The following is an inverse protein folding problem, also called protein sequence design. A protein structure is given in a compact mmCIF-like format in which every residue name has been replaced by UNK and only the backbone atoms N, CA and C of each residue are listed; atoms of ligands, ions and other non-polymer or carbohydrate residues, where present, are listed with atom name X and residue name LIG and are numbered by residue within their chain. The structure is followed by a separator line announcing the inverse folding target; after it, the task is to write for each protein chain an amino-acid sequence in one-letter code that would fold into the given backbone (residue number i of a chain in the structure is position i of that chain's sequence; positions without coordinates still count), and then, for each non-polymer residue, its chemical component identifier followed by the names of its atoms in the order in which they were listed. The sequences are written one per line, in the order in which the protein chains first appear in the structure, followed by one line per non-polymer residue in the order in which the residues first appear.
data_IF_985684173927
#
_entry.id   IF_985684173927
#
_cell.length_a   1.000
_cell.length_b   1.000
_cell.length_c   1.000
_cell.angle_alpha   90.00
_cell.angle_beta   90.00
_cell.angle_gamma   90.00
#
_symmetry.space_group_name_H-M   'P 1'
#
loop_
_entity.id
_entity.type
_entity.pdbx_description
1 polymer ?
#
# COMPACT_ATOMS: atom_id res chain seq x y z
N UNK A 1 -11.14 23.63 7.81
CA UNK A 1 -10.35 23.28 5.83
C UNK A 1 -9.13 24.24 6.18
N UNK A 2 -7.83 23.53 5.77
CA UNK A 2 -6.74 24.71 5.82
C UNK A 2 -6.96 25.64 4.18
N UNK A 3 -6.40 26.64 4.90
CA UNK A 3 -6.70 27.24 3.54
C UNK A 3 -5.55 27.02 2.46
N UNK A 4 -6.12 26.92 1.25
CA UNK A 4 -5.28 26.72 -0.43
C UNK A 4 -3.76 26.68 0.10
N UNK A 5 -2.79 26.59 -0.42
CA UNK A 5 -1.89 26.21 -0.04
C UNK A 5 -0.73 26.22 0.81
N UNK A 6 -1.66 25.79 2.05
CA UNK A 6 -1.04 26.38 3.59
C UNK A 6 0.34 24.80 3.87
N UNK A 7 -0.23 23.22 3.39
CA UNK A 7 0.47 22.43 3.47
C UNK A 7 1.91 22.69 2.47
N UNK A 8 1.74 22.83 1.35
CA UNK A 8 3.20 23.04 1.00
C UNK A 8 3.69 24.33 1.33
N UNK A 9 3.48 25.40 1.75
CA UNK A 9 4.08 26.35 2.46
C UNK A 9 4.43 26.09 3.72
N UNK A 10 4.06 25.45 4.37
CA UNK A 10 4.33 24.91 6.00
C UNK A 10 5.45 23.96 5.94
N UNK A 11 5.29 22.93 4.56
CA UNK A 11 6.60 21.83 4.66
C UNK A 11 7.74 22.54 4.07
N UNK A 12 7.53 23.52 2.90
CA UNK A 12 9.26 23.93 2.52
C UNK A 12 9.38 25.00 3.62
N UNK A 13 8.77 25.73 4.55
CA UNK A 13 9.13 26.68 5.72
C UNK A 13 9.79 25.12 6.41
N UNK A 14 9.44 24.48 6.96
CA UNK A 14 10.17 23.19 7.47
C UNK A 14 11.71 22.58 7.01
N UNK A 15 11.78 22.02 5.88
CA UNK A 15 12.43 21.79 4.73
C UNK A 15 13.87 22.75 5.55
N UNK A 16 13.79 23.82 5.35
CA UNK A 16 14.63 25.27 5.40
C UNK A 16 14.69 25.19 6.93
N UNK A 17 13.80 25.24 7.80
CA UNK A 17 14.32 25.34 9.29
C UNK A 17 15.09 24.41 9.75
N UNK A 18 14.43 23.27 9.92
CA UNK A 18 14.99 21.94 10.36
C UNK A 18 15.99 21.35 9.61
N UNK A 19 17.46 22.21 9.69
CA UNK A 19 18.59 22.49 9.59
C UNK A 19 19.24 22.53 10.35
N UNK A 20 20.58 22.00 10.84
CA UNK A 20 21.85 22.52 11.95
C UNK A 20 22.03 24.47 11.24
N UNK A 21 22.24 24.27 10.39
CA UNK A 21 22.53 25.61 10.27
C UNK A 21 21.94 27.14 10.20
N UNK A 22 20.40 26.35 10.17
CA UNK A 22 19.07 27.70 10.33
C UNK A 22 18.95 27.41 11.73
N UNK A 23 18.59 26.37 12.23
CA UNK A 23 17.90 25.99 13.50
C UNK A 23 18.44 27.15 14.89
N UNK A 24 19.38 27.32 14.21
CA UNK A 24 20.62 28.08 15.88
C UNK A 24 20.11 29.62 15.54
N UNK A 25 19.70 30.07 14.00
CA UNK A 25 19.83 31.56 13.60
C UNK A 25 18.45 32.19 14.59
N UNK A 26 17.41 31.87 15.57
CA UNK A 26 16.43 32.59 15.65
C UNK A 26 16.03 31.18 16.71
N UNK A 27 15.43 31.23 18.24
CA UNK A 27 14.76 30.50 18.57
C UNK A 27 13.25 30.18 18.18
N UNK A 28 12.88 30.77 17.80
CA UNK A 28 11.62 30.64 17.04
C UNK A 28 11.48 29.48 15.74
N UNK A 29 12.79 29.40 15.28
CA UNK A 29 12.76 28.29 14.53
C UNK A 29 12.41 26.69 14.96
N UNK A 30 13.03 26.78 16.36
CA UNK A 30 12.97 25.29 16.82
C UNK A 30 11.86 25.53 17.36
N UNK A 31 10.85 26.71 17.68
CA UNK A 31 9.51 26.28 18.39
C UNK A 31 8.56 26.18 17.15
N UNK A 32 8.62 26.82 15.83
CA UNK A 32 8.43 26.61 14.47
C UNK A 32 8.24 24.68 14.36
N UNK A 33 9.58 24.25 14.09
CA UNK A 33 9.78 22.71 14.01
C UNK A 33 9.14 21.67 15.40
N UNK A 34 8.95 22.07 16.34
CA UNK A 34 8.39 21.66 17.28
C UNK A 34 6.96 21.48 17.02
N UNK A 35 5.94 22.36 16.97
CA UNK A 35 4.89 22.67 16.68
C UNK A 35 4.38 21.99 15.42
N UNK A 36 5.40 22.54 14.42
CA UNK A 36 4.78 22.02 12.81
C UNK A 36 4.71 20.07 13.21
N UNK A 37 5.92 19.72 13.90
CA UNK A 37 6.08 18.14 13.52
C UNK A 37 4.49 17.36 14.24
N UNK A 38 3.78 18.15 15.75
CA UNK A 38 3.02 18.15 16.03
C UNK A 38 1.30 18.00 15.51
N UNK A 39 1.43 19.58 15.01
CA UNK A 39 0.23 19.50 14.16
C UNK A 39 0.55 18.62 12.58
N UNK A 40 1.38 17.95 12.03
CA UNK A 40 1.32 17.23 10.88
C UNK A 40 0.89 15.34 11.76
N UNK A 41 1.84 15.31 12.72
CA UNK A 41 1.15 14.58 13.41
C UNK A 41 -0.22 14.04 13.22
N UNK A 42 -1.14 15.03 14.10
CA UNK A 42 -2.57 15.46 14.31
C UNK A 42 -3.02 15.53 12.75
N UNK A 43 -3.10 15.93 12.03
CA UNK A 43 -3.47 16.11 10.42
C UNK A 43 -3.37 14.72 9.82
N UNK A 44 -2.31 14.20 9.82
CA UNK A 44 -1.99 12.76 9.39
C UNK A 44 -2.95 11.76 9.96
N UNK A 45 -3.67 12.29 10.71
CA UNK A 45 -4.78 11.12 11.25
C UNK A 45 -5.43 10.86 10.20
N UNK A 46 -5.99 8.99 10.54
CA UNK A 46 -6.84 8.41 9.83
C UNK A 46 -8.28 9.11 9.00
N UNK A 47 -7.83 10.16 9.44
CA UNK A 47 -9.27 10.62 8.81
C UNK A 47 -9.28 11.93 8.04
N UNK A 48 -8.81 11.64 7.08
CA UNK A 48 -8.72 13.01 5.59
C UNK A 48 -7.10 13.20 5.74
N UNK A 49 -6.22 11.94 6.34
CA UNK A 49 -4.40 13.02 6.42
C UNK A 49 -3.78 12.50 4.74
N UNK A 50 -4.41 12.04 3.67
CA UNK A 50 -4.01 11.27 2.70
C UNK A 50 -3.63 12.67 1.55
N UNK A 51 -4.53 13.88 1.26
CA UNK A 51 -4.37 14.78 0.37
C UNK A 51 -3.10 15.72 1.10
N UNK A 52 -3.07 15.84 2.73
CA UNK A 52 -1.88 16.20 3.26
C UNK A 52 -0.56 16.00 3.29
N UNK A 53 -0.91 14.42 3.17
CA UNK A 53 0.81 14.00 3.30
C UNK A 53 1.14 13.78 1.60
N UNK A 54 0.38 14.34 0.65
CA UNK A 54 0.64 13.85 -0.68
C UNK A 54 0.98 15.61 -0.91
N UNK A 55 0.67 16.35 -0.35
CA UNK A 55 1.00 17.50 -0.37
C UNK A 55 2.54 18.15 0.18
N UNK A 56 2.73 17.30 1.10
CA UNK A 56 3.84 17.78 1.97
C UNK A 56 4.62 17.01 1.26
N UNK A 57 4.78 15.47 1.05
CA UNK A 57 5.50 14.56 0.09
C UNK A 57 6.24 15.46 -0.73
N UNK A 58 5.57 16.06 -1.76
CA UNK A 58 5.86 16.49 -3.22
C UNK A 58 6.76 18.32 -3.11
N UNK A 59 6.65 18.58 -1.22
CA UNK A 59 7.49 20.02 -1.26
C UNK A 59 8.27 19.53 0.22
N UNK A 60 8.86 18.17 -0.03
CA UNK A 60 10.55 17.58 0.35
C UNK A 60 10.33 17.22 1.66
N UNK A 61 8.97 16.80 2.22
CA UNK A 61 9.04 16.51 3.56
C UNK A 61 9.60 15.20 4.18
N UNK A 62 10.06 14.30 3.39
CA UNK A 62 10.75 13.52 3.84
C UNK A 62 12.29 14.16 4.26
N UNK A 63 12.53 14.87 3.24
CA UNK A 63 14.02 15.71 3.21
C UNK A 63 14.23 16.59 4.75
N UNK A 64 12.93 16.73 4.71
CA UNK A 64 12.95 17.57 6.40
C UNK A 64 13.13 17.19 7.79
N UNK A 65 12.43 15.75 7.34
CA UNK A 65 11.95 14.33 8.47
C UNK A 65 13.74 13.94 8.57
N UNK A 66 14.50 13.54 7.47
CA UNK A 66 16.14 13.28 7.45
C UNK A 66 16.75 14.46 7.75
N UNK A 67 16.40 15.99 8.11
CA UNK A 67 17.23 16.97 8.58
C UNK A 67 17.27 16.70 9.76
N UNK A 68 15.93 16.47 10.89
CA UNK A 68 15.86 16.43 12.07
C UNK A 68 16.76 15.47 12.71
N UNK A 69 17.34 14.86 12.04
CA UNK A 69 17.85 13.33 12.26
C UNK A 69 19.15 14.53 13.93
N UNK A 70 20.02 15.13 13.41
CA UNK A 70 20.70 15.76 14.50
C UNK A 70 20.16 16.44 15.19
N UNK A 71 19.27 17.15 15.17
CA UNK A 71 18.46 18.51 15.94
C UNK A 71 17.63 17.44 16.65
N UNK A 72 17.40 16.19 17.15
CA UNK A 72 16.72 15.22 18.07
C UNK A 72 16.60 15.56 19.81
N UNK A 73 18.39 15.97 19.87
CA UNK A 73 18.30 16.97 21.60
C UNK A 73 17.80 18.06 21.34
N UNK A 74 17.23 18.85 20.48
CA UNK A 74 17.19 19.98 20.80
C UNK A 74 15.75 20.71 20.39
N UNK A 75 15.37 19.80 19.93
CA UNK A 75 13.25 19.34 19.57
C UNK A 75 13.30 19.04 21.02
N UNK A 76 11.46 19.00 21.42
CA UNK A 76 10.68 19.21 22.70
C UNK A 76 10.44 17.72 22.51
N UNK A 77 10.74 16.68 23.66
CA UNK A 77 10.57 14.92 23.70
C UNK A 77 9.28 14.90 22.96
N UNK A 78 7.26 15.33 23.28
CA UNK A 78 6.66 15.13 22.15
C UNK A 78 6.59 15.15 20.73
N UNK A 79 7.70 16.45 20.91
CA UNK A 79 8.07 16.88 19.08
C UNK A 79 8.62 15.64 18.78
N UNK A 80 9.80 14.68 19.08
CA UNK A 80 10.52 13.76 18.86
C UNK A 80 9.64 12.95 18.64
N UNK A 81 8.33 12.16 19.71
CA UNK A 81 7.38 11.51 19.64
C UNK A 81 6.38 11.22 18.36
N UNK A 82 6.33 12.77 18.06
CA UNK A 82 5.34 13.02 16.52
C UNK A 82 6.24 12.40 15.50
N UNK A 83 7.44 13.03 15.70
CA UNK A 83 8.81 12.95 14.30
C UNK A 83 8.44 10.86 14.22
N UNK A 84 8.73 10.41 15.61
CA UNK A 84 8.81 8.81 14.82
C UNK A 84 7.65 8.66 14.91
N UNK A 85 6.20 8.84 15.72
CA UNK A 85 5.23 8.23 15.33
C UNK A 85 4.70 8.47 13.71
N UNK A 86 5.19 9.52 12.84
CA UNK A 86 5.27 10.10 11.70
C UNK A 86 5.72 8.49 10.98
N UNK A 87 6.90 8.47 11.38
CA UNK A 87 8.06 7.81 10.79
C UNK A 87 7.26 6.05 11.05
N UNK A 88 6.70 5.90 12.13
CA UNK A 88 7.04 4.56 12.76
C UNK A 88 5.82 3.96 12.22
N UNK A 89 4.58 4.85 11.89
CA UNK A 89 3.19 4.34 11.74
C UNK A 89 2.13 5.05 10.61
N UNK A 90 2.05 6.63 10.41
CA UNK A 90 1.39 6.66 9.46
C UNK A 90 2.05 7.23 8.24
N UNK A 91 3.60 7.19 7.76
CA UNK A 91 3.92 6.95 6.60
C UNK A 91 4.36 5.34 6.13
N UNK A 92 3.92 4.43 6.98
CA UNK A 92 3.74 3.15 6.77
C UNK A 92 2.21 3.01 6.68
N UNK A 93 1.15 2.84 7.26
CA UNK A 93 -0.19 2.71 7.19
C UNK A 93 -0.72 3.26 5.33
N UNK A 94 -0.23 4.27 5.33
CA UNK A 94 -0.49 4.72 4.10
C UNK A 94 -0.06 3.86 2.74
N UNK A 95 1.02 3.23 3.06
CA UNK A 95 1.83 2.54 1.79
C UNK A 95 0.79 1.72 0.98
N UNK A 96 -0.59 1.39 1.86
CA UNK A 96 -1.79 0.55 1.47
C UNK A 96 -2.24 0.96 0.02
N UNK A 97 -2.29 2.86 -0.13
CA UNK A 97 -2.38 3.68 -1.38
C UNK A 97 -1.69 3.58 -2.19
N UNK A 98 -1.54 3.05 -3.57
CA UNK A 98 -0.99 3.46 -4.76
C UNK A 98 -0.53 4.73 -4.85
N UNK A 99 -1.34 5.14 -4.67
CA UNK A 99 -0.91 6.76 -5.02
C UNK A 99 -0.06 7.64 -4.12
N UNK A 100 0.01 7.06 -2.53
CA UNK A 100 1.02 7.50 -1.48
C UNK A 100 2.29 6.73 -2.01
N UNK A 101 2.35 4.93 -2.25
CA UNK A 101 3.33 5.07 -2.64
C UNK A 101 4.23 5.02 -3.72
N UNK A 102 3.40 5.42 -4.47
CA UNK A 102 4.43 6.56 -5.32
C UNK A 102 4.52 7.53 -4.98
N UNK A 103 4.20 8.33 -4.63
CA UNK A 103 4.82 10.26 -3.94
C UNK A 103 5.78 9.75 -2.99
N UNK A 104 5.53 8.63 -2.03
CA UNK A 104 6.95 8.22 -1.30
C UNK A 104 8.31 7.67 -2.03
N UNK A 105 8.18 6.92 -3.20
CA UNK A 105 9.14 6.72 -4.25
C UNK A 105 9.82 7.44 -4.99
N UNK A 106 8.52 8.81 -5.01
CA UNK A 106 9.41 9.62 -5.62
C UNK A 106 9.96 10.48 -4.66
N UNK A 107 9.39 11.19 -3.48
CA UNK A 107 10.22 11.87 -2.99
C UNK A 107 11.65 10.98 -2.10
N UNK A 108 11.47 10.10 -1.94
CA UNK A 108 12.58 9.26 -1.62
C UNK A 108 13.82 9.56 -2.67
N UNK A 109 13.70 9.38 -4.27
CA UNK A 109 14.39 10.21 -5.19
C UNK A 109 15.14 11.28 -4.80
N UNK A 110 14.59 12.51 -3.92
CA UNK A 110 14.65 13.35 -4.07
C UNK A 110 15.67 13.48 -2.57
N UNK A 111 15.88 12.63 -1.88
CA UNK A 111 16.48 12.52 -0.84
C UNK A 111 17.99 12.45 -0.94
N UNK A 112 18.83 13.33 -0.27
CA UNK A 112 19.94 13.34 -0.50
C UNK A 112 20.98 12.09 0.03
N UNK A 113 21.67 11.18 -0.35
CA UNK A 113 21.78 10.18 0.13
C UNK A 113 23.02 10.18 1.20
N UNK A 114 23.57 11.14 1.16
CA UNK A 114 24.65 11.67 2.05
C UNK A 114 24.38 12.12 3.53
N UNK A 115 23.11 12.51 3.09
CA UNK A 115 22.56 13.02 4.53
C UNK A 115 21.72 12.20 5.24
N UNK A 116 20.93 10.90 4.65
CA UNK A 116 20.68 9.82 5.53
C UNK A 116 21.62 9.14 6.05
N UNK A 117 22.71 9.37 5.34
CA UNK A 117 23.91 8.19 6.23
C UNK A 117 24.87 9.18 7.26
N UNK A 118 24.46 10.49 7.21
CA UNK A 118 24.84 11.86 8.30
C UNK A 118 23.51 12.33 8.98
N UNK A 119 22.45 11.85 8.93
CA UNK A 119 21.96 12.24 10.02
C UNK A 119 20.56 11.50 10.51
N UNK A 120 20.64 10.51 9.81
CA UNK A 120 19.56 9.20 10.52
C UNK A 120 20.57 8.30 10.82
N UNK A 121 21.31 7.64 10.00
CA UNK A 121 21.92 6.73 10.40
C UNK A 121 22.89 6.96 11.94
N UNK A 122 23.25 7.83 12.10
CA UNK A 122 23.82 8.26 13.09
C UNK A 122 22.98 9.15 14.49
N UNK A 123 22.17 8.95 14.48
CA UNK A 123 20.84 9.37 15.24
C UNK A 123 19.45 8.24 15.80
N UNK A 124 18.72 8.59 16.87
CA UNK A 124 17.81 7.85 17.41
C UNK A 124 16.41 7.75 16.43
N UNK A 125 16.54 8.17 14.87
CA UNK A 125 15.55 7.97 14.17
C UNK A 125 16.18 6.65 13.08
N UNK A 126 17.19 6.02 13.21
CA UNK A 126 17.57 4.53 12.54
C UNK A 126 16.73 3.66 12.54
N UNK A 127 16.32 3.42 13.74
CA UNK A 127 15.26 2.45 13.66
C UNK A 127 13.94 2.78 13.12
N UNK A 128 13.41 3.60 13.17
CA UNK A 128 12.39 4.02 12.86
C UNK A 128 12.06 4.34 11.19
N UNK A 129 13.60 4.70 10.43
CA UNK A 129 13.63 4.94 9.41
C UNK A 129 13.67 3.73 8.37
N UNK A 130 14.54 2.65 9.26
CA UNK A 130 15.15 1.34 8.48
C UNK A 130 13.48 0.70 8.74
N UNK A 131 12.76 0.77 9.53
CA UNK A 131 11.36 -0.02 9.49
C UNK A 131 10.67 0.62 8.27
N UNK A 132 10.36 1.63 7.91
CA UNK A 132 9.84 2.45 7.16
C UNK A 132 10.46 1.97 5.65
N UNK A 133 11.50 2.08 5.68
CA UNK A 133 12.28 1.37 4.17
C UNK A 133 12.04 0.26 4.13
N UNK A 134 11.99 -0.68 5.23
CA UNK A 134 11.42 -1.93 4.79
C UNK A 134 9.91 -2.59 4.17
N UNK A 135 8.95 -1.93 5.06
CA UNK A 135 7.74 -1.96 4.23
C UNK A 135 7.45 -1.05 3.06
N UNK A 136 8.19 -0.24 2.43
CA UNK A 136 8.12 0.88 1.06
C UNK A 136 8.37 -0.07 0.40
N UNK A 137 10.31 -1.11 0.12
CA UNK A 137 10.49 -1.95 -0.91
C UNK A 137 9.54 -3.41 -0.47
N UNK A 138 8.64 -3.56 0.31
CA UNK A 138 7.75 -4.35 0.63
C UNK A 138 6.69 -4.04 -0.83
N UNK A 139 6.36 -2.82 -0.13
CA UNK A 139 4.82 -2.87 -1.12
C UNK A 139 5.45 -2.29 -1.93
N UNK A 140 6.26 -2.03 -2.76
CA UNK A 140 7.17 -2.14 -3.95
C UNK A 140 7.40 -2.82 -5.03
N UNK A 141 7.58 -3.94 -4.42
CA UNK A 141 7.28 -4.90 -4.59
C UNK A 141 6.02 -6.00 -5.06
N UNK A 142 4.82 -5.50 -3.94
CA UNK A 142 3.21 -5.90 -4.52
C UNK A 142 3.26 -4.81 -5.86
N UNK A 143 3.38 -3.41 -6.06
CA UNK A 143 3.57 -2.73 -6.88
C UNK A 143 3.57 -3.00 -8.62
N UNK A 144 5.41 -3.24 -8.23
CA UNK A 144 5.08 -4.75 -9.42
C UNK A 144 4.46 -5.25 -10.00
N UNK A 145 4.50 -6.53 -9.14
CA UNK A 145 3.36 -7.91 -9.08
C UNK A 145 2.22 -6.88 -9.61
N UNK A 146 1.54 -5.89 -9.09
CA UNK A 146 0.28 -5.28 -9.38
C UNK A 146 0.48 -4.64 -10.68
N UNK A 147 1.43 -3.90 -11.07
CA UNK A 147 1.34 -3.39 -12.35
C UNK A 147 1.38 -4.32 -13.41
N UNK A 148 1.88 -5.78 -13.26
CA UNK A 148 1.86 -6.70 -14.38
C UNK A 148 0.44 -7.27 -14.51
N UNK A 149 -0.11 -7.36 -13.39
CA UNK A 149 -0.97 -8.44 -13.65
C UNK A 149 -2.27 -6.90 -13.87
N UNK A 150 -2.60 -5.77 -14.00
CA UNK A 150 -3.52 -4.71 -14.51
C UNK A 150 -2.71 -4.70 -16.39
N UNK A 151 -1.52 -5.19 -16.52
CA UNK A 151 -0.87 -4.82 -18.10
C UNK A 151 -1.69 -6.26 -19.11
N UNK A 152 -1.52 -7.26 -17.42
CA UNK A 152 -1.51 -8.87 -18.41
C UNK A 152 -3.51 -8.92 -18.10
N UNK A 153 -4.29 -8.01 -17.88
CA UNK A 153 -5.56 -7.79 -18.10
C UNK A 153 -5.87 -7.62 -19.45
N UNK A 154 -6.39 -8.83 -19.83
CA UNK A 154 -6.84 -9.30 -21.51
C UNK A 154 -8.52 -9.00 -21.53
N UNK A 155 -9.20 -8.67 -19.91
CA UNK A 155 -10.33 -7.94 -19.75
C UNK A 155 -10.92 -7.48 -21.05
N UNK A 156 -12.37 -7.18 -21.65
CA UNK A 156 -13.32 -6.85 -22.55
C UNK A 156 -12.99 -5.18 -21.58
N UNK A 157 -13.12 -4.15 -22.43
CA UNK A 157 -13.44 -3.32 -22.38
C UNK A 157 -14.36 -2.42 -23.43
N UNK A 158 -15.29 -1.17 -22.61
CA UNK A 158 -15.66 -0.33 -23.72
C UNK A 158 -15.62 0.83 -24.29
N UNK A 159 -15.95 1.35 -25.67
CA UNK A 159 -14.96 3.14 -25.59
C UNK A 159 -16.46 3.84 -25.07
N UNK A 160 -15.84 4.79 -24.17
CA UNK A 160 -17.10 5.50 -23.41
C UNK A 160 -18.13 6.10 -24.19
N UNK A 161 -17.41 6.60 -25.33
CA UNK A 161 -18.15 7.49 -26.72
C UNK A 161 -19.50 6.41 -27.31
N UNK A 162 -18.40 5.57 -28.30
CA UNK A 162 -19.00 4.48 -29.28
C UNK A 162 -19.66 3.46 -28.86
N UNK A 163 -19.60 2.79 -27.33
CA UNK A 163 -19.90 1.65 -26.98
C UNK A 163 -18.73 0.39 -27.60
N UNK A 164 -17.94 1.06 -28.45
CA UNK A 164 -16.76 -0.61 -29.03
C UNK A 164 -16.55 -1.46 -27.78
N UNK A 165 -16.42 -2.89 -28.04
CA UNK A 165 -15.97 -3.23 -26.96
C UNK A 165 -14.28 -4.41 -27.57
N UNK A 166 -13.26 -4.04 -26.55
CA UNK A 166 -12.08 -4.86 -27.18
C UNK A 166 -11.55 -5.14 -26.31
N UNK A 167 -10.08 -5.98 -26.28
CA UNK A 167 -9.49 -6.09 -25.15
C UNK A 167 -9.20 -4.94 -24.73
N UNK A 168 -9.28 -4.75 -23.38
CA UNK A 168 -8.63 -3.38 -22.56
C UNK A 168 -7.72 -2.78 -22.81
N UNK A 169 -6.55 -3.41 -23.51
CA UNK A 169 -5.13 -3.03 -23.82
C UNK A 169 -5.17 -1.94 -25.13
N UNK A 170 -6.25 -2.55 -25.96
CA UNK A 170 -6.62 -1.99 -27.12
C UNK A 170 -7.33 0.00 -27.14
N UNK A 171 -7.74 -0.05 -25.75
CA UNK A 171 -8.02 1.41 -25.47
C UNK A 171 -7.12 2.49 -24.91
N UNK A 172 -7.00 3.12 -25.78
CA UNK A 172 -6.52 4.99 -24.55
C UNK A 172 -7.40 5.67 -23.41
N UNK A 173 -6.58 5.71 -22.79
CA UNK A 173 -7.05 5.98 -21.43
C UNK A 173 -7.18 7.14 -21.14
N UNK A 174 -8.01 8.24 -20.65
CA UNK A 174 -8.17 9.73 -20.91
C UNK A 174 -6.42 10.28 -19.65
N UNK A 175 -6.08 11.02 -20.34
CA UNK A 175 -4.45 11.40 -19.39
C UNK A 175 -5.00 12.29 -18.31
N UNK A 176 -6.29 12.40 -18.10
CA UNK A 176 -6.36 13.13 -16.69
C UNK A 176 -7.00 12.19 -15.86
N UNK A 177 -8.01 11.75 -15.86
CA UNK A 177 -8.91 11.10 -14.82
C UNK A 177 -8.06 9.15 -14.88
N UNK A 178 -7.75 8.96 -16.33
CA UNK A 178 -7.14 7.42 -16.43
C UNK A 178 -8.41 5.99 -16.23
N UNK A 179 -9.72 6.71 -16.45
CA UNK A 179 -10.82 5.89 -16.32
C UNK A 179 -11.38 5.57 -17.26
N UNK A 180 -11.70 6.52 -18.15
CA UNK A 180 -12.58 6.41 -19.57
C UNK A 180 -11.82 5.87 -20.52
N UNK A 181 -12.34 4.54 -21.18
CA UNK A 181 -11.40 4.34 -22.12
C UNK A 181 -12.29 4.65 -23.66
N UNK A 182 -10.97 5.19 -24.65
CA UNK A 182 -11.45 5.39 -26.18
C UNK A 182 -10.62 4.50 -27.05
N UNK A 183 -11.00 3.91 -27.83
CA UNK A 183 -10.60 3.54 -29.10
C UNK A 183 -9.93 4.47 -30.20
N UNK A 184 -10.29 5.42 -30.08
CA UNK A 184 -9.57 6.47 -30.75
C UNK A 184 -9.39 8.19 -30.27
N UNK A 185 -8.36 8.88 -30.15
CA UNK A 185 -8.26 9.91 -29.91
C UNK A 185 -9.16 10.66 -30.36
N UNK A 186 -10.22 10.64 -31.75
CA UNK A 186 -11.85 11.28 -31.89
C UNK A 186 -12.64 11.17 -31.17
N UNK A 187 -12.99 9.76 -30.24
CA UNK A 187 -13.79 9.53 -29.26
C UNK A 187 -13.55 10.33 -28.49
N UNK A 188 -12.08 10.06 -27.92
CA UNK A 188 -12.22 11.22 -26.62
C UNK A 188 -12.34 12.48 -26.68
N UNK A 189 -12.24 12.98 -27.65
CA UNK A 189 -12.29 14.64 -27.93
C UNK A 189 -13.93 14.87 -28.09
N UNK A 190 -14.59 13.85 -28.64
CA UNK A 190 -15.83 13.87 -28.43
C UNK A 190 -16.65 13.75 -27.28
N UNK A 191 -16.15 12.93 -26.97
CA UNK A 191 -17.17 12.53 -25.88
C UNK A 191 -16.78 13.75 -24.29
N UNK A 192 -15.11 14.57 -24.56
CA UNK A 192 -15.06 15.62 -23.59
C UNK A 192 -15.57 16.61 -24.01
N UNK A 193 -15.76 17.05 -25.29
CA UNK A 193 -16.80 18.78 -25.51
C UNK A 193 -18.23 18.09 -25.64
N UNK A 194 -18.64 16.97 -25.79
CA UNK A 194 -20.17 16.92 -26.47
C UNK A 194 -20.88 15.68 -25.25
N UNK A 195 -19.82 14.88 -25.20
CA UNK A 195 -20.70 13.98 -24.20
C UNK A 195 -20.44 14.33 -22.64
N UNK A 196 -19.98 15.51 -22.41
CA UNK A 196 -19.72 15.87 -20.78
C UNK A 196 -18.98 15.64 -19.98
N UNK A 197 -17.65 14.41 -20.59
CA UNK A 197 -16.70 13.92 -19.95
C UNK A 197 -15.71 15.28 -19.09
N UNK A 198 -15.56 16.78 -19.88
CA UNK A 198 -14.80 17.26 -19.10
C UNK A 198 -14.97 18.06 -17.60
N UNK A 199 -16.54 18.00 -17.26
CA UNK A 199 -17.11 18.70 -16.19
C UNK A 199 -16.96 17.13 -14.97
N UNK A 200 -17.19 15.40 -15.72
CA UNK A 200 -17.17 14.65 -14.82
C UNK A 200 -15.55 14.13 -14.58
N UNK A 201 -14.59 14.53 -15.70
CA UNK A 201 -12.98 14.53 -15.49
C UNK A 201 -12.59 15.30 -14.39
N UNK A 202 -13.01 16.58 -14.55
CA UNK A 202 -12.57 17.51 -13.45
C UNK A 202 -13.27 17.08 -11.89
N UNK A 203 -14.55 16.69 -11.09
CA UNK A 203 -14.94 16.13 -10.61
C UNK A 203 -14.41 14.98 -10.14
N UNK A 204 -13.88 14.01 -10.69
CA UNK A 204 -13.33 12.39 -10.50
C UNK A 204 -12.16 13.22 -10.38
N UNK A 205 -11.20 14.10 -10.91
CA UNK A 205 -9.77 14.54 -9.92
C UNK A 205 -10.17 15.23 -8.61
N UNK A 206 -10.88 16.29 -8.81
CA UNK A 206 -11.35 16.66 -7.08
C UNK A 206 -11.97 16.07 -5.90
N UNK A 207 -12.19 14.56 -6.64
CA UNK A 207 -13.12 13.62 -5.49
C UNK A 207 -12.50 12.68 -5.53
N UNK A 208 -11.12 12.64 -6.84
CA UNK A 208 -9.84 11.23 -6.29
C UNK A 208 -10.66 10.02 -7.36
N UNK A 209 -11.93 10.09 -7.83
CA UNK A 209 -11.97 8.99 -8.06
C UNK A 209 -11.88 8.50 -9.22
N UNK A 210 -10.82 8.38 -10.25
CA UNK A 210 -9.48 7.86 -11.02
C UNK A 210 -8.68 7.35 -9.82
N UNK A 211 -7.93 8.09 -9.23
CA UNK A 211 -7.10 7.70 -8.16
C UNK A 211 -7.61 6.24 -7.14
N UNK A 212 -8.64 6.68 -6.62
CA UNK A 212 -9.59 5.97 -5.70
C UNK A 212 -9.72 4.57 -6.25
N UNK A 213 -10.08 4.46 -7.43
CA UNK A 213 -10.11 2.79 -8.04
C UNK A 213 -8.81 2.08 -8.13
N UNK A 214 -7.81 2.72 -8.54
CA UNK A 214 -6.37 2.27 -8.69
C UNK A 214 -5.95 1.88 -7.51
N UNK A 215 -6.13 3.16 -6.77
CA UNK A 215 -5.47 2.48 -4.97
C UNK A 215 -6.34 1.34 -4.57
N UNK A 216 -8.10 1.56 -4.94
CA UNK A 216 -8.67 0.42 -4.44
C UNK A 216 -8.36 -1.14 -4.83
N UNK A 217 -8.28 -0.75 -6.15
CA UNK A 217 -7.33 -2.33 -6.60
C UNK A 217 -6.44 -2.67 -6.41
N UNK A 218 -4.99 -1.65 -5.94
CA UNK A 218 -4.30 -1.92 -5.36
C UNK A 218 -4.04 -2.57 -4.15
N UNK A 219 -5.14 -1.87 -3.32
CA UNK A 219 -5.48 -2.72 -1.96
C UNK A 219 -5.78 -3.67 -1.36
N UNK A 220 -6.83 -4.26 -2.73
CA UNK A 220 -7.63 -5.94 -3.18
C UNK A 220 -6.57 -6.63 -2.71
N UNK A 221 -5.16 -6.09 -4.25
CA UNK A 221 -4.01 -7.28 -4.86
C UNK A 221 -3.57 -7.20 -3.15
N UNK A 222 -2.84 -5.77 -2.80
CA UNK A 222 -2.54 -6.62 -1.17
C UNK A 222 -3.19 -7.36 -0.60
N UNK A 223 -4.19 -7.05 0.04
CA UNK A 223 -4.93 -7.74 0.53
C UNK A 223 -5.03 -9.31 1.08
N UNK A 224 -5.44 -9.79 -0.72
CA UNK A 224 -5.12 -11.20 -1.04
C UNK A 224 -4.13 -11.76 -0.78
N UNK A 225 -2.74 -11.11 -1.14
CA UNK A 225 -1.94 -11.64 -0.54
C UNK A 225 -1.28 -11.68 0.45
N UNK A 226 -1.41 -10.93 1.85
CA UNK A 226 -1.40 -10.51 3.03
C UNK A 226 -2.24 -11.76 4.18
N UNK A 227 -3.66 -11.63 3.21
CA UNK A 227 -4.27 -12.94 3.87
C UNK A 227 -3.99 -14.34 3.62
N UNK A 228 -3.24 -14.32 2.55
CA UNK A 228 -3.38 -15.63 2.00
C UNK A 228 -1.86 -16.16 2.80
N UNK A 229 -1.60 -15.44 2.60
CA UNK A 229 0.22 -15.33 3.76
C UNK A 229 0.19 -15.95 5.38
N UNK A 230 -1.51 -15.48 5.85
CA UNK A 230 -1.83 -15.82 7.18
C UNK A 230 -2.65 -17.08 7.47
N UNK A 231 -3.43 -17.56 6.08
CA UNK A 231 -4.70 -18.65 5.54
C UNK A 231 -4.77 -19.25 6.87
N UNK A 232 -3.79 -19.85 7.52
CA UNK A 232 -3.68 -21.04 8.44
C UNK A 232 -3.93 -20.70 9.54
N UNK A 233 -3.54 -19.47 10.54
CA UNK A 233 -3.73 -18.96 11.54
C UNK A 233 -5.46 -18.04 11.36
N UNK A 234 -5.75 -17.86 10.66
CA UNK A 234 -7.14 -17.08 10.37
C UNK A 234 -8.29 -18.38 10.09
N UNK A 235 -7.69 -19.45 9.72
CA UNK A 235 -8.03 -20.51 9.40
C UNK A 235 -8.82 -21.02 10.77
N UNK A 236 -7.32 -21.42 11.90
CA UNK A 236 -7.74 -21.88 12.78
C UNK A 236 -8.69 -20.42 13.57
N UNK A 237 -8.63 -19.53 13.87
CA UNK A 237 -9.37 -18.05 14.49
C UNK A 237 -10.55 -18.53 14.21
N UNK A 238 -11.26 -18.62 12.91
CA UNK A 238 -12.69 -18.81 12.24
C UNK A 238 -13.08 -20.06 13.15
N UNK A 239 -12.49 -21.29 13.43
CA UNK A 239 -12.65 -22.01 13.99
C UNK A 239 -13.10 -21.78 15.04
N UNK A 240 -12.08 -21.52 16.21
CA UNK A 240 -12.45 -21.07 16.82
C UNK A 240 -13.46 -20.12 17.89
N UNK A 241 -13.88 -18.71 16.40
CA UNK A 241 -14.64 -17.88 17.05
C UNK A 241 -15.93 -18.24 16.28
N UNK A 242 -15.81 -19.08 15.82
CA UNK A 242 -17.31 -19.13 15.31
C UNK A 242 -17.42 -21.03 15.21
N UNK A 243 -17.15 -21.62 15.51
CA UNK A 243 -17.18 -23.12 15.20
C UNK A 243 -17.36 -24.03 14.19
N UNK A 244 -17.32 -23.28 13.23
CA UNK A 244 -17.16 -23.61 11.62
C UNK A 244 -16.73 -25.29 11.61
N UNK A 245 -17.57 -25.91 11.10
CA UNK A 245 -17.13 -27.65 10.25
C UNK A 245 -16.46 -27.38 8.99
N UNK A 246 -15.86 -28.42 9.25
CA UNK A 246 -14.93 -28.47 7.46
C UNK A 246 -15.71 -28.43 6.58
N UNK A 247 -15.40 -27.62 5.58
CA UNK A 247 -15.89 -26.82 3.96
C UNK A 247 -15.22 -28.12 3.57
N UNK A 248 -16.34 -28.64 2.53
CA UNK A 248 -16.07 -29.36 1.39
C UNK A 248 -15.19 -28.40 0.29
N UNK A 249 -14.37 -29.30 -0.70
CA UNK A 249 -13.38 -28.88 -1.54
C UNK A 249 -14.34 -28.08 -2.59
N UNK A 250 -13.97 -27.11 -2.90
CA UNK A 250 -14.77 -26.34 -3.69
C UNK A 250 -16.02 -25.48 -3.11
N UNK A 251 -16.14 -25.08 -2.26
CA UNK A 251 -17.58 -24.33 -1.67
C UNK A 251 -16.86 -22.83 -1.20
N UNK A 252 -17.59 -21.87 -0.98
CA UNK A 252 -17.17 -20.92 -0.39
C UNK A 252 -16.87 -21.11 1.17
N UNK A 253 -16.19 -20.20 1.96
CA UNK A 253 -16.23 -20.85 3.06
C UNK A 253 -17.32 -19.97 3.91
N UNK A 254 -18.00 -20.55 5.36
CA UNK A 254 -18.91 -19.29 5.56
C UNK A 254 -18.36 -18.62 6.51
N UNK A 255 -17.27 -17.74 6.18
CA UNK A 255 -16.57 -16.45 6.72
C UNK A 255 -15.31 -15.83 5.83
N UNK A 256 -15.07 -14.53 6.18
CA UNK A 256 -14.37 -13.66 5.88
C UNK A 256 -12.88 -13.37 6.47
N UNK A 257 -11.76 -12.56 5.97
CA UNK A 257 -10.93 -12.48 6.67
C UNK A 257 -10.65 -10.95 6.50
N UNK A 258 -10.36 -9.86 7.44
CA UNK A 258 -10.22 -8.80 7.32
C UNK A 258 -8.59 -8.22 8.20
N UNK A 259 -8.32 -7.17 7.23
CA UNK A 259 -7.12 -7.02 7.55
C UNK A 259 -7.25 -5.24 7.47
N UNK A 260 -7.06 -4.86 8.90
CA UNK A 260 -6.62 -2.70 8.87
C UNK A 260 -5.10 -2.81 8.99
N UNK A 261 -5.00 -2.08 7.87
CA UNK A 261 -3.90 -1.41 7.48
C UNK A 261 -3.61 -0.08 8.12
N UNK A 262 -4.72 0.15 9.19
CA UNK A 262 -4.29 1.25 9.71
C UNK A 262 -3.64 1.11 10.99
N UNK A 263 -3.26 0.16 11.42
CA UNK A 263 -2.06 -0.11 12.24
C UNK A 263 -0.93 -0.80 12.08
N UNK A 264 0.49 -0.82 12.62
CA UNK A 264 1.48 -0.93 11.66
C UNK A 264 2.05 -2.25 13.29
N UNK A 265 2.15 -3.24 12.71
CA UNK A 265 1.94 -3.65 11.77
C UNK A 265 0.27 -4.21 11.42
N UNK A 266 0.22 -4.78 10.03
CA UNK A 266 -1.51 -4.67 10.06
C UNK A 266 -1.86 -5.55 10.75
N UNK A 267 -3.43 -5.62 11.44
CA UNK A 267 -3.78 -6.29 12.09
C UNK A 267 -5.05 -7.01 11.44
N UNK A 268 -4.96 -8.42 11.77
CA UNK A 268 -6.05 -9.34 10.70
C UNK A 268 -7.02 -10.18 11.84
N UNK A 269 -8.31 -10.06 11.47
CA UNK A 269 -9.34 -10.42 12.03
C UNK A 269 -10.29 -11.56 11.13
N UNK A 270 -10.90 -12.67 11.51
CA UNK A 270 -11.73 -13.17 10.86
C UNK A 270 -13.67 -12.50 11.22
N UNK A 271 -14.12 -12.35 9.70
CA UNK A 271 -15.61 -11.50 9.87
C UNK A 271 -16.69 -12.85 9.13
N UNK A 272 -17.66 -12.33 9.41
CA UNK A 272 -19.21 -12.73 8.75
C UNK A 272 -19.67 -12.15 8.01
N UNK A 273 -20.72 -12.08 6.97
CA UNK A 273 -20.72 -11.26 6.59
C UNK A 273 -22.67 -10.96 6.77
N UNK A 274 -23.24 -11.83 8.05
CA UNK A 274 -24.10 -11.68 8.85
C UNK A 274 -23.99 -10.74 9.81
N UNK A 275 -22.47 -10.47 10.29
CA UNK A 275 -22.25 -9.97 11.64
C UNK A 275 -21.43 -7.85 11.12
N UNK A 276 -21.54 -7.85 9.85
CA UNK A 276 -20.59 -6.79 9.33
C UNK A 276 -21.12 -5.73 8.76
N UNK A 277 -22.25 -6.31 8.17
CA UNK A 277 -22.64 -5.57 6.93
C UNK A 277 -24.24 -5.04 6.62
N UNK A 278 -24.73 -4.23 6.56
CA UNK A 278 -26.02 -3.44 6.57
C UNK A 278 -26.91 -3.75 5.55
N UNK A 279 -28.31 -4.06 5.87
CA UNK A 279 -29.06 -5.56 4.78
C UNK A 279 -29.19 -4.68 3.83
N UNK A 280 -28.51 -3.34 3.02
CA UNK A 280 -28.57 -3.14 1.70
C UNK A 280 -27.36 -3.95 0.84
N UNK A 281 -26.26 -3.99 1.52
CA UNK A 281 -24.92 -4.29 1.02
C UNK A 281 -24.61 -5.87 1.54
N UNK A 282 -25.55 -6.96 2.09
CA UNK A 282 -25.79 -7.80 2.68
C UNK A 282 -26.44 -8.38 1.04
N UNK A 283 -27.34 -7.77 0.37
CA UNK A 283 -27.81 -8.20 -0.73
C UNK A 283 -27.25 -8.36 -2.37
N UNK A 284 -26.08 -7.18 -1.98
CA UNK A 284 -25.65 -7.40 -3.37
C UNK A 284 -24.17 -7.99 -2.95
N UNK A 285 -23.55 -8.32 -2.18
CA UNK A 285 -22.64 -9.40 -1.66
C UNK A 285 -23.34 -10.83 -1.72
N UNK A 286 -24.49 -11.00 -1.27
CA UNK A 286 -25.08 -12.41 -2.08
C UNK A 286 -25.44 -12.88 -2.72
N UNK A 287 -25.43 -11.45 -3.85
CA UNK A 287 -25.81 -11.96 -5.81
C UNK A 287 -24.62 -12.46 -6.09
N UNK A 288 -23.20 -11.78 -5.79
CA UNK A 288 -21.82 -11.59 -6.02
C UNK A 288 -21.49 -13.30 -5.50
N UNK A 289 -21.69 -13.64 -4.36
CA UNK A 289 -21.60 -15.37 -3.99
C UNK A 289 -21.88 -15.89 -4.47
N UNK A 290 -23.27 -16.22 -5.43
CA UNK A 290 -24.05 -16.87 -6.13
C UNK A 290 -23.26 -16.77 -7.52
N UNK A 291 -22.78 -15.70 -8.05
CA UNK A 291 -22.40 -16.23 -9.19
C UNK A 291 -21.10 -16.45 -9.14
N UNK A 292 -20.51 -16.58 -8.04
CA UNK A 292 -19.33 -16.83 -7.79
C UNK A 292 -19.37 -18.55 -7.59
N UNK A 293 -20.03 -18.99 -6.51
CA UNK A 293 -20.51 -20.36 -6.53
C UNK A 293 -20.42 -21.04 -7.58
N UNK A 294 -21.27 -20.19 -8.66
CA UNK A 294 -21.33 -20.75 -10.24
C UNK A 294 -19.71 -20.47 -10.87
N UNK A 295 -19.27 -19.48 -10.81
CA UNK A 295 -17.70 -19.60 -11.42
C UNK A 295 -16.90 -20.78 -10.64
N UNK A 296 -17.03 -20.85 -9.73
CA UNK A 296 -16.15 -22.02 -8.74
C UNK A 296 -16.54 -23.45 -9.65
N UNK A 297 -17.95 -23.25 -9.38
CA UNK A 297 -18.25 -24.58 -10.34
C UNK A 297 -17.96 -24.90 -11.60
N UNK A 298 -17.84 -23.98 -12.70
CA UNK A 298 -17.46 -23.40 -13.96
C UNK A 298 -15.99 -23.86 -13.92
N UNK A 299 -14.89 -22.92 -13.00
CA UNK A 299 -13.54 -22.99 -13.12
C UNK A 299 -12.78 -23.72 -12.50
N UNK A 300 -13.15 -24.37 -11.45
CA UNK A 300 -12.45 -25.05 -10.51
C UNK A 300 -11.64 -24.39 -9.40
N UNK A 301 -11.68 -22.47 -9.48
CA UNK A 301 -11.03 -22.13 -8.56
C UNK A 301 -11.88 -21.49 -7.21
N UNK A 302 -10.86 -21.98 -5.96
CA UNK A 302 -11.23 -21.35 -4.71
C UNK A 302 -11.53 -19.52 -4.60
N UNK A 303 -12.70 -19.26 -4.17
CA UNK A 303 -12.37 -18.03 -3.34
C UNK A 303 -12.12 -17.81 -2.23
N UNK A 304 -12.92 -16.33 -1.66
CA UNK A 304 -12.67 -16.39 -0.05
C UNK A 304 -13.19 -14.83 -0.08
N UNK A 305 -13.98 -14.30 0.91
CA UNK A 305 -14.69 -13.64 1.47
C UNK A 305 -13.18 -12.62 2.28
N UNK A 306 -12.66 -11.22 1.60
CA UNK A 306 -11.98 -10.28 2.36
C UNK A 306 -12.45 -8.73 2.44
N UNK A 307 -12.41 -8.27 3.39
CA UNK A 307 -12.06 -6.94 3.80
C UNK A 307 -11.06 -6.20 4.16
N UNK A 308 -10.27 -4.95 3.92
CA UNK A 308 -9.66 -4.29 4.11
C UNK A 308 -10.28 -3.04 4.78
N UNK A 309 -9.34 -2.55 6.09
CA UNK A 309 -9.46 -1.00 6.33
C UNK A 309 -8.31 -0.46 5.95
N UNK A 310 -8.37 0.34 5.66
CA UNK A 310 -7.50 1.88 5.26
C UNK A 310 -7.79 2.72 6.02
N UNK A 311 -6.49 3.74 6.57
CA UNK A 311 -6.79 4.86 7.18
C UNK A 311 -7.29 5.89 6.53
N UNK A 312 -8.78 6.18 7.36
CA UNK A 312 -9.89 6.92 6.73
C UNK A 312 -9.07 8.05 5.60
N UNK A 313 -9.52 8.11 4.10
CA UNK A 313 -9.19 9.21 3.25
C UNK A 313 -10.71 9.81 3.21
N UNK A 314 -10.52 11.24 2.72
CA UNK A 314 -11.82 11.47 1.89
C UNK A 314 -12.47 10.88 1.22
N UNK A 315 -12.31 9.52 0.89
CA UNK A 315 -12.91 8.45 0.03
C UNK A 315 -13.59 7.25 0.69
N UNK A 316 -14.71 7.01 0.67
CA UNK A 316 -15.54 5.86 0.45
C UNK A 316 -15.34 4.60 0.04
N UNK A 317 -14.63 3.99 0.26
CA UNK A 317 -13.63 2.98 -0.45
C UNK A 317 -14.41 1.49 -0.16
N UNK A 318 -15.26 0.90 -0.86
CA UNK A 318 -16.18 -0.27 -0.62
C UNK A 318 -15.08 -1.22 -0.19
N UNK A 319 -14.90 -1.54 1.20
CA UNK A 319 -13.89 -2.51 2.02
C UNK A 319 -14.42 -3.71 2.23
N UNK A 320 -15.02 -4.35 1.01
CA UNK A 320 -15.35 -5.85 1.13
C UNK A 320 -15.40 -6.52 -0.28
N UNK A 321 -14.80 -6.96 -0.66
CA UNK A 321 -14.62 -7.98 -1.94
C UNK A 321 -14.71 -9.31 -1.75
N UNK A 322 -14.57 -10.08 -2.69
CA UNK A 322 -14.63 -11.79 -3.24
C UNK A 322 -13.19 -11.71 -3.84
N UNK A 323 -11.87 -12.25 -3.08
CA UNK A 323 -10.93 -12.94 -3.70
C UNK A 323 -10.71 -13.84 -4.50
N UNK A 324 -10.16 -14.41 -5.34
CA UNK A 324 -9.94 -14.94 -6.24
C UNK A 324 -8.12 -15.85 -6.15
N UNK A 325 -8.15 -17.29 -5.87
CA UNK A 325 -6.85 -17.30 -5.30
C UNK A 325 -6.24 -17.71 -6.40
N UNK A 326 -6.96 -18.23 -7.52
CA UNK A 326 -6.44 -19.19 -8.66
C UNK A 326 -5.64 -20.17 -8.75
N UNK A 327 -6.12 -20.62 -7.74
CA UNK A 327 -6.11 -22.17 -6.73
C UNK A 327 -7.08 -23.11 -7.42
N UNK A 328 -6.62 -24.47 -7.75
CA UNK A 328 -7.39 -25.34 -8.54
C UNK A 328 -7.77 -26.46 -7.63
N UNK A 329 -8.71 -26.92 -7.11
CA UNK A 329 -8.86 -28.07 -6.22
C UNK A 329 -8.41 -28.28 -4.40
N UNK A 330 -8.06 -26.60 -4.39
CA UNK A 330 -6.94 -27.12 -2.90
C UNK A 330 -7.31 -25.49 -2.46
N UNK A 331 -7.65 -25.77 -0.91
CA UNK A 331 -7.87 -24.72 0.15
C UNK A 331 -6.64 -24.08 0.72
N UNK A 332 -6.79 -22.49 0.60
CA UNK A 332 -5.63 -21.26 0.81
C UNK A 332 -4.67 -22.11 2.17
N UNK A 333 -5.96 -22.37 2.75
CA UNK A 333 -5.18 -22.82 4.57
C UNK A 333 -4.07 -24.39 4.71
N UNK A 334 -4.45 -25.09 3.41
CA UNK A 334 -4.17 -26.69 3.02
C UNK A 334 -2.52 -26.62 2.62
N UNK A 335 -2.18 -24.99 1.82
CA UNK A 335 -0.57 -24.74 1.52
C UNK A 335 0.16 -25.98 2.88
N UNK A 336 1.38 -26.67 1.85
CA UNK A 336 2.12 -26.75 2.54
C UNK A 336 3.44 -25.81 2.58
N UNK A 337 3.54 -25.55 3.91
CA UNK A 337 4.53 -24.42 4.15
C UNK A 337 6.07 -24.93 3.58
N UNK A 338 6.39 -26.15 3.41
CA UNK A 338 7.56 -26.48 2.96
C UNK A 338 8.05 -26.63 1.58
N UNK A 339 6.93 -26.78 1.26
CA UNK A 339 6.80 -26.42 -0.63
C UNK A 339 6.52 -25.07 -0.95
N UNK A 340 5.78 -23.97 -0.61
CA UNK A 340 6.01 -22.87 -0.79
C UNK A 340 7.15 -22.57 -0.09
N UNK A 341 8.22 -22.34 1.21
CA UNK A 341 9.31 -21.86 1.43
C UNK A 341 10.27 -22.98 -0.08
N UNK A 342 10.35 -24.08 -0.53
CA UNK A 342 11.15 -24.42 -1.87
C UNK A 342 11.03 -23.09 -2.63
N UNK A 343 9.73 -23.16 -3.44
CA UNK A 343 8.98 -22.43 -4.56
C UNK A 343 10.00 -21.15 -4.40
N UNK A 344 9.41 -20.38 -2.90
CA UNK A 344 9.74 -19.00 -2.87
C UNK A 344 11.23 -18.73 -2.44
N UNK A 345 11.51 -19.45 -2.01
CA UNK A 345 12.67 -18.92 -0.84
C UNK A 345 12.06 -18.85 0.85
N UNK A 346 12.89 -18.52 1.60
CA UNK A 346 12.94 -18.43 2.80
C UNK A 346 12.08 -16.61 3.01
N UNK A 347 11.03 -16.59 4.50
CA UNK A 347 10.32 -15.76 4.42
C UNK A 347 11.23 -14.46 5.50
N UNK A 348 10.87 -13.22 4.56
CA UNK A 348 12.10 -11.73 5.11
C UNK A 348 10.56 -10.83 5.25
N UNK A 349 9.39 -11.11 4.98
CA UNK A 349 8.67 -9.67 5.53
C UNK A 349 8.33 -9.79 6.77
N UNK A 350 7.55 -8.95 7.16
CA UNK A 350 6.76 -8.65 8.85
C UNK A 350 4.96 -9.53 8.47
N UNK A 351 5.15 -10.11 10.17
CA UNK A 351 3.94 -10.50 10.52
C UNK A 351 3.21 -9.57 10.42
N UNK A 352 1.70 -10.05 9.92
CA UNK A 352 0.37 -9.53 10.48
C UNK A 352 0.73 -9.96 12.48
N UNK A 353 -0.62 -9.26 12.97
CA UNK A 353 -0.86 -9.65 14.32
C UNK A 353 -2.09 -9.84 14.29
N UNK A 354 -2.66 -10.80 15.15
CA UNK A 354 -4.46 -10.49 15.45
C UNK A 354 -4.63 -9.27 16.79
N UNK A 355 -5.94 -8.93 17.18
CA UNK A 355 -6.77 -8.34 17.73
C UNK A 355 -6.29 -8.20 19.10
N UNK A 356 -5.63 -9.51 19.72
CA UNK A 356 -4.78 -9.89 21.08
C UNK A 356 -3.60 -8.75 20.77
N UNK A 357 -2.93 -8.78 19.79
CA UNK A 357 -1.83 -8.28 19.55
C UNK A 357 -0.32 -9.46 19.44
N UNK A 358 -0.97 -10.60 19.33
CA UNK A 358 -0.27 -11.88 18.65
C UNK A 358 -0.10 -11.84 17.41
N UNK A 359 1.25 -12.28 17.02
CA UNK A 359 1.90 -12.47 15.72
C UNK A 359 1.08 -13.53 15.13
N UNK A 360 0.60 -13.50 13.77
CA UNK A 360 0.11 -14.66 13.04
C UNK A 360 1.63 -15.47 12.01
N UNK A 361 1.50 -16.65 11.90
CA UNK A 361 2.02 -17.37 11.03
C UNK A 361 2.23 -17.17 9.83
N UNK A 362 3.22 -16.93 9.20
CA UNK A 362 3.25 -16.66 7.82
C UNK A 362 3.31 -18.01 6.37
N UNK A 363 3.53 -17.94 5.48
CA UNK A 363 3.89 -19.00 4.48
C UNK A 363 4.89 -17.90 3.48
N UNK A 364 5.82 -18.45 2.81
CA UNK A 364 6.10 -17.85 1.33
C UNK A 364 5.19 -17.47 0.39
N UNK A 365 4.97 -16.44 -0.48
CA UNK A 365 4.65 -16.82 -1.56
C UNK A 365 5.77 -15.66 -2.80
N UNK A 366 5.00 -15.15 -3.72
CA UNK A 366 5.50 -14.34 -4.83
C UNK A 366 6.18 -13.59 -4.46
N UNK A 367 6.13 -12.81 -3.89
CA UNK A 367 6.62 -11.33 -2.79
C UNK A 367 7.61 -11.75 -2.52
N UNK A 368 7.95 -12.88 -1.29
CA UNK A 368 9.19 -13.32 -0.75
C UNK A 368 10.02 -13.85 -1.98
N UNK A 369 9.54 -14.20 -3.09
CA UNK A 369 10.41 -14.95 -4.11
C UNK A 369 11.10 -13.92 -4.59
N UNK A 370 10.32 -13.03 -5.13
CA UNK A 370 10.78 -11.28 -5.47
C UNK A 370 12.10 -11.12 -4.64
N UNK A 371 11.51 -10.97 -3.67
CA UNK A 371 12.80 -10.10 -2.81
C UNK A 371 14.27 -10.93 -2.04
N UNK A 372 13.10 -12.51 -2.44
CA UNK A 372 15.02 -13.10 -2.57
C UNK A 372 15.84 -13.17 -3.61
N UNK A 373 15.51 -13.18 -4.54
CA UNK A 373 16.15 -12.63 -5.89
C UNK A 373 16.94 -11.09 -5.96
N UNK A 374 16.66 -10.06 -5.78
CA UNK A 374 17.39 -9.26 -5.10
C UNK A 374 18.58 -9.53 -4.51
N UNK A 375 19.71 -9.16 -5.03
CA UNK A 375 20.77 -9.31 -4.63
C UNK A 375 21.08 -8.98 -3.50
N UNK A 376 20.52 -9.38 -2.53
CA UNK A 376 20.74 -9.03 -0.84
C UNK A 376 22.01 -9.09 -0.38
N UNK A 377 22.90 -10.43 -0.81
CA UNK A 377 24.16 -10.18 -0.56
C UNK A 377 24.79 -8.89 -0.47
N UNK A 378 24.44 -7.78 -1.39
CA UNK A 378 24.64 -6.59 -2.08
C UNK A 378 24.00 -5.48 -1.40
N UNK A 379 22.48 -5.86 -1.01
CA UNK A 379 21.71 -5.08 -0.55
C UNK A 379 20.57 -5.96 0.99
N UNK A 380 21.94 -5.80 1.71
CA UNK A 380 21.03 -6.54 2.92
C UNK A 380 19.83 -6.24 3.80
N UNK A 381 18.64 -6.45 3.63
CA UNK A 381 17.85 -6.28 4.83
C UNK A 381 18.66 -7.34 5.71
N UNK A 382 18.98 -6.67 6.91
CA UNK A 382 19.28 -7.13 8.23
C UNK A 382 20.97 -6.27 8.23
N UNK A 383 21.32 -5.49 7.69
CA UNK A 383 22.48 -4.76 8.19
C UNK A 383 22.58 -3.32 7.98
N UNK A 384 21.52 -2.81 6.78
CA UNK A 384 20.71 -1.54 7.30
C UNK A 384 19.59 -2.17 8.45
N UNK A 385 19.87 -2.79 9.24
CA UNK A 385 19.18 -3.68 10.16
C UNK A 385 20.23 -3.83 11.36
N UNK A 386 21.63 -2.63 11.46
CA UNK A 386 22.37 -3.26 12.14
C UNK A 386 23.71 -4.15 11.65
N UNK A 387 25.19 -4.21 11.89
CA UNK A 387 26.05 -2.77 11.35
C UNK A 387 27.41 -3.84 11.26
N UNK A 388 28.12 -3.68 10.58
CA UNK A 388 29.41 -2.79 10.45
C UNK A 388 30.15 -3.06 9.23
N UNK A 389 31.00 -1.54 8.73
CA UNK A 389 32.14 -1.56 8.08
C UNK A 389 32.60 -2.45 6.66
N UNK A 390 32.93 -2.03 5.30
CA UNK A 390 33.04 -2.49 4.45
C UNK A 390 32.16 -3.00 3.14
N UNK A 391 32.28 -2.30 1.81
CA UNK A 391 32.21 -2.30 0.87
C UNK A 391 31.16 -2.95 -0.07
N UNK A 392 30.69 -1.94 -0.98
CA UNK A 392 29.29 -2.19 -1.82
C UNK A 392 28.25 -2.22 -1.16
N UNK A 393 27.31 -1.25 -0.88
CA UNK A 393 26.15 -1.26 -0.56
C UNK A 393 24.88 -0.86 -1.29
N UNK A 394 23.75 -1.19 -1.56
CA UNK A 394 22.63 -0.77 -2.68
C UNK A 394 21.74 -0.73 -1.56
N UNK A 395 20.98 0.83 -2.13
CA UNK A 395 19.69 1.29 -1.16
C UNK A 395 18.35 0.68 -1.76
N UNK A 396 17.22 1.34 -0.55
CA UNK A 396 15.89 0.66 -1.00
C UNK A 396 15.78 1.06 -2.81
N UNK A 397 15.80 2.31 -3.25
CA UNK A 397 16.18 2.93 -4.54
C UNK A 397 16.46 2.12 -5.63
N UNK A 398 17.91 1.37 -5.40
CA UNK A 398 18.61 0.91 -6.46
C UNK A 398 17.95 -0.52 -6.38
N UNK A 399 17.59 -1.00 -4.99
CA UNK A 399 16.54 -2.32 -5.52
C UNK A 399 15.29 -2.22 -5.74
N UNK A 400 14.46 -0.98 -5.81
CA UNK A 400 13.12 -0.71 -6.55
C UNK A 400 13.56 -0.48 -8.37
N UNK A 401 14.73 -0.12 -8.60
CA UNK A 401 15.22 0.27 -9.80
C UNK A 401 15.55 -1.32 -10.31
N UNK A 402 16.22 -2.15 -9.74
CA UNK A 402 16.48 -3.80 -9.71
C UNK A 402 15.09 -4.73 -10.30
N UNK A 403 14.02 -4.53 -9.72
CA UNK A 403 13.00 -5.15 -9.88
C UNK A 403 12.44 -5.36 -11.27
N UNK A 404 12.25 -4.08 -12.36
CA UNK A 404 12.26 -4.13 -13.29
C UNK A 404 13.00 -5.22 -14.00
N UNK A 405 14.28 -5.09 -13.85
CA UNK A 405 14.87 -6.29 -14.46
C UNK A 405 15.25 -7.35 -14.03
N UNK A 406 14.47 -7.86 -13.02
CA UNK A 406 14.42 -9.03 -12.23
C UNK A 406 12.86 -9.75 -13.08
N UNK A 407 11.93 -8.86 -12.93
CA UNK A 407 10.69 -9.22 -13.35
C UNK A 407 10.84 -9.18 -15.14
N UNK A 408 11.73 -8.73 -15.72
CA UNK A 408 12.10 -9.54 -17.02
C UNK A 408 12.43 -10.81 -17.11
N UNK A 409 13.41 -11.26 -15.98
CA UNK A 409 14.49 -12.32 -16.49
C UNK A 409 13.33 -13.76 -16.04
N UNK A 410 12.50 -13.33 -14.63
CA UNK A 410 11.88 -14.59 -14.03
C UNK A 410 10.43 -14.59 -14.92
N UNK A 411 9.81 -13.90 -16.02
CA UNK A 411 9.04 -14.10 -16.39
C UNK A 411 9.34 -14.00 -17.99
N UNK A 412 10.26 -13.86 -18.73
CA UNK A 412 10.70 -13.87 -19.88
C UNK A 412 9.61 -12.81 -21.09
N UNK A 413 10.07 -10.94 -20.63
CA UNK A 413 9.70 -10.47 -21.65
C UNK A 413 11.27 -9.95 -22.06
#
# INVERSE_FOLDING_TARGET
MLKKKAIPFLTQTFVKLANVNTIHEDTKNIDFVDKLLRVFEYVLQPDGGVPYLLQALRNGFLQGVVNCGPLLSLLRPDAVNALKHIIDHFLISYLSYYSVLLAIIDALKDVDRKCLEQNVDQSALKPSWMKFEQYVLERSVCKALFERCIQSDTSVSSCAQCGKRDVKNNFQKCGGCRIMHYCSKDCQTTHWKEGGHRAICKRILETGGGWDRRDRRFSEFITVYDISRHAADLHQMALKKYGVQPVPLGKTLPYGSSVDYGTVPPTFDVIKLEDDVGENETSYLNSKKDDWDEGVKTRGSGGFLAKFILPRGASDLGQMFLADTGLIGMHLWQRNSDDLTLAFGPRFRWTGIDSDGKSLGAVSDEIDGVLNKLPLAKVRMGDHFLWSSYMGRMSVLEAISELADIEKKIYGI
#
